data_IF_460627654177
#
_entry.id   IF_460627654177
#
_cell.length_a   1.000
_cell.length_b   1.000
_cell.length_c   1.000
_cell.angle_alpha   90.00
_cell.angle_beta   90.00
_cell.angle_gamma   90.00
#
_symmetry.space_group_name_H-M   'P 1'
#
loop_
_entity.id
_entity.type
_entity.pdbx_description
1 polymer ?
#
# COMPACT_ATOMS: atom_id res chain seq x y z
N UNK A 1 -16.76 6.77 -11.53
CA UNK A 1 -15.73 5.97 -11.72
C UNK A 1 -15.53 5.04 -10.64
N UNK A 2 -14.77 3.97 -11.06
CA UNK A 2 -14.56 3.01 -10.00
C UNK A 2 -13.13 3.03 -10.32
N UNK A 3 -12.03 3.05 -9.47
CA UNK A 3 -10.48 2.84 -9.43
C UNK A 3 -10.36 1.24 -8.91
N UNK A 4 -9.34 0.91 -10.14
CA UNK A 4 -9.02 -1.00 -9.82
C UNK A 4 -7.21 -0.20 -9.76
N UNK A 5 -6.26 -1.69 -9.41
CA UNK A 5 -5.16 -1.32 -9.98
C UNK A 5 -5.23 -2.26 -11.14
N UNK A 6 -3.93 -1.63 -12.01
CA UNK A 6 -3.88 -2.32 -13.48
C UNK A 6 -3.05 -4.25 -12.96
N UNK A 7 -4.19 -5.45 -14.26
CA UNK A 7 -3.53 -6.37 -14.41
C UNK A 7 -1.99 -6.56 -14.05
N UNK A 8 -1.34 -6.06 -14.68
CA UNK A 8 0.27 -6.46 -14.61
C UNK A 8 0.47 -6.45 -12.73
N UNK A 9 0.04 -5.42 -12.47
CA UNK A 9 0.59 -4.96 -11.27
C UNK A 9 -0.30 -5.85 -10.04
N UNK A 10 -1.13 -6.45 -10.48
CA UNK A 10 -1.71 -7.57 -9.28
C UNK A 10 -0.84 -8.45 -9.31
N UNK A 11 -0.60 -9.08 -10.33
CA UNK A 11 0.25 -10.20 -10.87
C UNK A 11 1.54 -10.06 -9.96
N UNK A 12 2.41 -8.76 -10.74
CA UNK A 12 3.35 -8.69 -10.16
C UNK A 12 3.56 -8.69 -8.47
N UNK A 13 2.69 -8.35 -8.16
CA UNK A 13 2.56 -8.19 -6.38
C UNK A 13 1.60 -9.85 -5.86
N UNK A 14 1.45 -10.61 -6.31
CA UNK A 14 0.84 -11.92 -6.15
C UNK A 14 2.08 -13.06 -6.61
N UNK A 15 3.10 -12.69 -7.45
CA UNK A 15 4.15 -13.17 -8.16
C UNK A 15 5.58 -13.05 -6.84
N UNK A 16 5.37 -11.88 -6.01
CA UNK A 16 6.05 -11.38 -4.57
C UNK A 16 5.71 -12.36 -3.94
N UNK A 17 4.34 -12.53 -3.33
CA UNK A 17 3.98 -12.60 -1.94
C UNK A 17 3.82 -14.66 -2.25
N UNK A 18 4.20 -15.24 -3.31
CA UNK A 18 4.17 -16.59 -3.72
C UNK A 18 6.25 -16.67 -2.34
N UNK A 19 7.23 -15.62 -2.61
CA UNK A 19 8.19 -15.30 -2.05
C UNK A 19 8.20 -15.88 -0.20
N UNK A 20 6.69 -15.32 0.38
CA UNK A 20 6.46 -15.35 1.43
C UNK A 20 6.12 -16.61 2.26
N UNK A 21 6.28 -17.49 2.49
CA UNK A 21 6.27 -18.99 2.86
C UNK A 21 6.62 -18.81 4.35
N UNK A 22 6.03 -19.88 4.92
CA UNK A 22 6.56 -19.78 6.11
C UNK A 22 7.69 -20.50 6.76
N UNK A 23 8.30 -19.82 7.68
CA UNK A 23 9.65 -20.03 8.11
C UNK A 23 11.20 -19.89 7.01
N UNK A 24 10.42 -19.20 5.70
CA UNK A 24 11.99 -18.76 5.04
C UNK A 24 12.35 -17.69 5.57
N UNK A 25 13.51 -17.03 4.73
CA UNK A 25 14.65 -16.29 5.84
C UNK A 25 14.46 -15.12 4.51
N UNK A 26 13.74 -14.38 4.44
CA UNK A 26 13.92 -13.21 3.35
C UNK A 26 14.86 -11.40 3.83
N UNK A 27 15.70 -11.25 2.69
CA UNK A 27 16.01 -10.01 3.46
C UNK A 27 15.05 -8.80 3.40
N UNK A 28 14.96 -7.92 4.93
CA UNK A 28 14.37 -6.75 5.01
C UNK A 28 13.60 -6.07 3.69
N UNK A 29 15.01 -5.80 2.78
CA UNK A 29 14.28 -4.92 1.49
C UNK A 29 13.26 -5.87 0.51
N UNK A 30 13.26 -7.21 0.78
CA UNK A 30 12.02 -7.85 0.07
C UNK A 30 11.13 -7.63 0.71
N UNK A 31 10.84 -7.44 2.03
CA UNK A 31 9.75 -6.83 3.03
C UNK A 31 9.70 -5.52 2.91
N UNK A 32 10.42 -4.30 2.90
CA UNK A 32 10.30 -3.62 2.28
C UNK A 32 9.79 -3.17 1.08
N UNK A 33 10.18 -3.88 -0.39
CA UNK A 33 9.39 -3.68 -1.59
C UNK A 33 8.42 -4.54 -1.77
N UNK A 34 7.85 -5.60 -0.89
CA UNK A 34 6.35 -5.92 -0.73
C UNK A 34 5.72 -5.17 -0.60
N UNK A 35 6.11 -4.03 0.49
CA UNK A 35 5.32 -3.27 1.73
C UNK A 35 5.28 -1.80 0.13
N UNK A 36 6.25 -1.60 -0.52
CA UNK A 36 5.67 -0.23 -1.25
C UNK A 36 4.80 -0.60 -2.64
N UNK A 37 4.80 -1.88 -3.17
CA UNK A 37 3.97 -2.17 -4.02
C UNK A 37 2.74 -2.74 -3.54
N UNK A 38 2.62 -3.15 -1.91
CA UNK A 38 1.44 -3.30 -1.67
C UNK A 38 0.70 -1.46 -1.23
N UNK A 39 2.02 -0.37 -0.83
CA UNK A 39 0.83 0.36 -0.29
C UNK A 39 0.41 1.74 -1.92
N UNK A 40 1.33 1.27 -2.83
CA UNK A 40 0.95 1.78 -4.14
C UNK A 40 -0.24 1.36 -4.34
N UNK A 41 -1.14 0.29 -4.03
CA UNK A 41 -2.22 -0.28 -4.93
C UNK A 41 -3.18 0.13 -3.85
N UNK A 42 -2.82 0.11 -2.11
CA UNK A 42 -3.64 0.53 -1.57
C UNK A 42 -4.76 1.12 -1.22
N UNK A 43 -4.35 2.54 -2.24
CA UNK A 43 -5.32 3.60 -2.11
C UNK A 43 -6.81 3.30 -2.83
N UNK A 44 -6.28 1.94 -3.77
CA UNK A 44 -7.29 1.77 -4.63
C UNK A 44 -8.60 0.68 -4.42
N UNK A 45 -7.81 -0.35 -3.45
CA UNK A 45 -8.14 -1.47 -2.84
C UNK A 45 -8.96 -0.92 -1.67
N UNK A 46 -10.38 -1.71 -1.42
CA UNK A 46 -11.20 -1.16 -0.22
C UNK A 46 -10.26 -1.46 0.62
N UNK A 47 -10.35 -0.80 1.79
CA UNK A 47 -9.36 -0.36 3.56
C UNK A 47 -7.93 -0.94 3.38
N UNK A 48 -7.43 -0.97 1.67
CA UNK A 48 -6.39 -1.10 1.41
C UNK A 48 -4.92 -0.97 2.54
N UNK A 49 -5.75 0.57 3.25
CA UNK A 49 -4.52 1.28 4.53
C UNK A 49 -4.66 0.38 5.85
N UNK A 50 -5.88 -0.10 5.69
CA UNK A 50 -6.40 -0.41 7.11
C UNK A 50 -6.08 -1.80 7.06
N UNK A 51 -6.10 -2.82 5.86
CA UNK A 51 -5.16 -3.96 5.67
C UNK A 51 -3.81 -4.04 6.13
N UNK A 52 -3.09 -3.17 5.37
CA UNK A 52 -1.64 -3.00 5.78
C UNK A 52 -1.02 -3.08 6.99
N UNK A 53 -1.68 -2.23 7.79
CA UNK A 53 -1.43 -2.00 9.27
C UNK A 53 -0.78 -2.74 10.32
N UNK A 54 -1.37 -4.07 9.94
CA UNK A 54 -1.06 -5.21 10.56
C UNK A 54 0.98 -6.20 10.21
N UNK A 55 0.88 -5.38 9.35
CA UNK A 55 2.03 -6.16 8.09
C UNK A 55 3.13 -5.23 8.64
N UNK A 56 2.85 -3.71 8.64
CA UNK A 56 3.43 -2.05 8.62
C UNK A 56 3.89 -2.67 10.36
N UNK A 57 3.10 -2.85 11.29
CA UNK A 57 3.45 -2.74 12.48
C UNK A 57 4.40 -3.99 12.91
N UNK A 58 4.22 -4.92 12.43
CA UNK A 58 4.88 -6.61 12.17
C UNK A 58 6.57 -6.08 11.96
N UNK A 59 6.82 -5.11 10.68
CA UNK A 59 7.93 -4.66 10.43
C UNK A 59 8.55 -3.55 11.45
N UNK A 60 7.90 -3.14 11.84
CA UNK A 60 8.19 -1.87 12.28
C UNK A 60 8.83 -2.45 13.84
N UNK A 61 8.14 -3.46 14.56
CA UNK A 61 8.84 -3.71 15.99
C UNK A 61 10.18 -4.81 15.73
N UNK A 62 10.94 -4.77 14.68
CA UNK A 62 12.16 -5.29 14.42
C UNK A 62 12.80 -4.21 14.75
N UNK A 63 13.13 -2.63 14.30
CA UNK A 63 13.64 -1.67 14.62
C UNK A 63 14.56 -1.58 13.57
N UNK A 64 14.05 -1.88 12.47
CA UNK A 64 15.46 -2.13 11.86
C UNK A 64 15.33 -0.75 10.63
N UNK A 65 16.53 -0.35 10.53
CA UNK A 65 17.39 0.46 9.48
C UNK A 65 16.96 -0.21 7.98
N UNK A 66 16.25 0.36 6.90
CA UNK A 66 16.81 0.05 5.55
C UNK A 66 18.01 0.35 5.27
N UNK A 67 18.47 1.01 5.69
CA UNK A 67 19.75 1.37 5.26
C UNK A 67 21.18 0.47 5.14
N UNK A 68 20.89 0.71 6.73
CA UNK A 68 22.11 -0.32 7.22
C UNK A 68 21.96 -1.96 7.11
N UNK A 69 20.60 -2.19 7.03
CA UNK A 69 19.82 -3.55 7.51
C UNK A 69 19.39 -3.85 6.25
N UNK A 70 19.36 -3.43 5.48
CA UNK A 70 18.60 -4.15 4.04
C UNK A 70 18.22 -5.46 3.51
N UNK A 71 19.69 -5.88 3.91
CA UNK A 71 20.55 -7.37 3.13
C UNK A 71 19.64 -8.23 4.50
N UNK A 72 19.73 -7.76 5.97
CA UNK A 72 19.35 -8.33 7.66
C UNK A 72 18.07 -9.59 6.70
N UNK A 73 18.39 -10.80 7.39
CA UNK A 73 17.17 -11.94 6.81
C UNK A 73 16.27 -11.97 7.98
N UNK A 74 14.89 -12.13 7.90
CA UNK A 74 14.06 -12.02 8.99
C UNK A 74 13.29 -13.22 8.15
N UNK A 75 12.78 -14.14 9.40
CA UNK A 75 12.09 -15.28 9.13
C UNK A 75 10.62 -14.58 8.54
N UNK A 76 9.76 -15.32 7.86
CA UNK A 76 8.28 -15.33 8.12
C UNK A 76 7.68 -15.80 8.59
N UNK A 77 7.38 -14.95 10.04
CA UNK A 77 6.40 -15.65 10.56
C UNK A 77 4.85 -16.01 10.56
N UNK A 78 4.35 -16.77 11.14
CA UNK A 78 2.18 -17.16 11.38
C UNK A 78 2.22 -15.78 11.24
N UNK A 79 2.60 -14.55 12.14
CA UNK A 79 1.55 -12.88 11.87
C UNK A 79 2.29 -12.65 11.06
N UNK A 80 3.17 -12.36 10.35
CA UNK A 80 3.69 -12.19 8.93
C UNK A 80 2.84 -12.80 7.75
N UNK A 81 2.41 -13.96 7.67
CA UNK A 81 1.55 -15.01 7.08
C UNK A 81 0.07 -14.16 6.95
N UNK A 82 -0.73 -14.20 8.04
CA UNK A 82 -1.82 -13.60 9.26
C UNK A 82 -1.76 -12.19 8.20
N UNK A 83 -1.17 -10.91 8.66
CA UNK A 83 -0.95 -10.27 8.02
C UNK A 83 -1.16 -9.82 6.06
N UNK A 84 -0.87 -11.20 5.47
CA UNK A 84 -0.21 -11.21 3.77
C UNK A 84 -1.72 -12.14 3.53
N UNK A 85 -2.53 -12.24 4.26
CA UNK A 85 -3.32 -13.23 4.37
C UNK A 85 -4.76 -13.15 2.84
N UNK A 86 -5.07 -11.61 4.08
CA UNK A 86 -6.23 -10.90 2.83
C UNK A 86 -5.35 -10.78 1.31
N UNK A 87 -3.90 -10.17 1.35
CA UNK A 87 -3.49 -9.75 0.10
C UNK A 87 -3.00 -10.93 -0.63
N UNK A 88 -3.35 -12.24 -0.38
CA UNK A 88 -2.97 -13.35 -1.71
C UNK A 88 -4.43 -13.39 -2.46
N UNK A 89 -5.43 -12.55 -1.96
CA UNK A 89 -6.61 -12.61 -2.73
C UNK A 89 -6.59 -12.04 -3.92
N UNK A 90 -6.71 -12.86 -5.04
CA UNK A 90 -6.61 -11.68 -5.90
C UNK A 90 -7.68 -10.72 -6.11
N UNK A 91 -8.70 -11.34 -5.75
CA UNK A 91 -10.26 -10.79 -6.18
C UNK A 91 -10.23 -9.55 -5.17
N UNK A 92 -9.92 -9.78 -3.71
CA UNK A 92 -9.14 -8.56 -2.84
C UNK A 92 -8.83 -7.53 -3.75
N UNK A 93 -7.45 -8.10 -4.12
CA UNK A 93 -6.32 -6.77 -4.86
C UNK A 93 -7.37 -5.70 -5.89
N UNK A 94 -7.97 -6.92 -6.92
CA UNK A 94 -8.57 -6.47 -7.97
C UNK A 94 -9.70 -5.64 -7.47
N UNK A 95 -10.45 -5.68 -6.25
CA UNK A 95 -11.49 -4.81 -5.64
C UNK A 95 -11.16 -3.82 -6.49
N UNK A 96 -12.60 -2.92 -6.66
CA UNK A 96 -12.34 -1.55 -7.09
C UNK A 96 -13.14 -0.68 -6.15
N UNK A 97 -13.07 0.68 -5.93
CA UNK A 97 -13.11 1.26 -4.75
C UNK A 97 -14.23 2.43 -5.56
N UNK A 98 -15.21 2.81 -4.95
CA UNK A 98 -15.70 4.09 -6.17
C UNK A 98 -15.10 5.29 -5.74
N UNK A 99 -14.10 5.77 -6.86
CA UNK A 99 -13.68 7.01 -6.71
C UNK A 99 -15.01 7.54 -6.77
N UNK A 100 -15.40 8.58 -5.86
CA UNK A 100 -16.35 9.39 -5.38
C UNK A 100 -16.90 10.53 -6.93
N UNK A 101 -17.54 11.76 -6.68
CA UNK A 101 -17.61 12.21 -7.75
C UNK A 101 -15.76 13.04 -8.22
N UNK A 102 -15.35 12.92 -9.26
CA UNK A 102 -14.19 13.01 -9.85
C UNK A 102 -14.96 14.07 -10.02
N UNK A 103 -14.68 15.83 -10.15
CA UNK A 103 -15.06 16.89 -10.78
C UNK A 103 -14.64 16.70 -12.27
N UNK A 104 -15.18 16.81 -13.11
CA UNK A 104 -14.81 16.51 -14.66
C UNK A 104 -13.73 17.59 -15.23
N UNK A 105 -13.39 18.37 -14.74
CA UNK A 105 -12.13 19.67 -14.53
C UNK A 105 -11.86 19.62 -13.93
N UNK A 106 -10.19 20.07 -13.81
CA UNK A 106 -9.60 20.44 -12.44
C UNK A 106 -9.64 22.32 -12.45
N UNK A 107 -10.90 22.49 -11.67
CA UNK A 107 -10.91 24.11 -11.29
C UNK A 107 -10.19 24.43 -10.98
N UNK A 108 -9.39 25.79 -11.65
CA UNK A 108 -8.43 26.62 -10.75
C UNK A 108 -8.82 27.80 -10.02
N UNK A 109 -9.64 27.77 -8.70
CA UNK A 109 -9.72 28.67 -7.74
C UNK A 109 -8.46 29.86 -7.79
N UNK A 110 -8.94 30.50 -7.82
CA UNK A 110 -7.71 32.00 -7.43
C UNK A 110 -8.88 32.34 -6.27
N UNK A 111 -7.54 32.53 -5.18
CA UNK A 111 -8.09 33.28 -3.64
C UNK A 111 -6.97 34.32 -3.42
N UNK A 112 -7.86 35.73 -3.45
CA UNK A 112 -7.03 37.15 -2.86
C UNK A 112 -7.72 36.89 -1.77
N UNK A 113 -6.58 37.80 -0.66
CA UNK A 113 -6.90 38.10 0.57
C UNK A 113 -6.20 39.47 1.00
N UNK A 114 -7.26 40.05 1.33
CA UNK A 114 -6.56 41.69 2.20
C UNK A 114 -6.96 42.04 3.16
N UNK A 115 -6.46 42.71 4.01
CA UNK A 115 -7.65 43.18 5.25
C UNK A 115 -8.24 43.54 5.37
N UNK A 116 -9.25 43.82 4.78
CA UNK A 116 -10.86 43.74 4.44
C UNK A 116 -11.58 43.00 4.31
N UNK A 117 -10.90 41.82 3.45
CA UNK A 117 -11.66 40.49 3.30
C UNK A 117 -10.87 39.60 2.23
N UNK A 118 -11.66 38.39 2.09
CA UNK A 118 -11.22 37.06 1.54
C UNK A 118 -12.24 37.14 -0.15
N UNK A 119 -11.86 37.29 -1.06
CA UNK A 119 -12.53 36.84 -2.44
C UNK A 119 -12.03 35.80 -2.89
N UNK A 120 -12.86 34.71 -3.72
CA UNK A 120 -12.36 33.46 -4.56
C UNK A 120 -13.41 33.22 -5.83
N UNK A 121 -12.75 33.20 -7.22
CA UNK A 121 -13.16 32.91 -8.33
C UNK A 121 -12.74 31.50 -8.92
#
# INVERSE_FOLDING_TARGET
MKACPSPCRVDDILDLLLLFRGGRRLPLLTFLRLLGKLTSVAAVVPLGLLSLRPLQRWLNSFHLDAKWHGRRRIVVSCQCLLALAQWRDRAYISGSVPMGSIPSCREIVSTDACLSGRGAV
#
